data_IF_907371232179
#
_entry.id   IF_907371232179
#
_cell.length_a   1.000
_cell.length_b   1.000
_cell.length_c   1.000
_cell.angle_alpha   90.00
_cell.angle_beta   90.00
_cell.angle_gamma   90.00
#
_symmetry.space_group_name_H-M   'P 1'
#
loop_
_entity.id
_entity.type
_entity.pdbx_description
1 polymer ?
#
# COMPACT_ATOMS: atom_id res chain seq x y z
N UNK A 1 28.03 3.31 -27.62
CA UNK A 1 26.91 2.05 -27.17
C UNK A 1 26.20 2.44 -25.88
N UNK A 2 25.58 3.77 -25.76
CA UNK A 2 24.71 4.37 -24.51
C UNK A 2 24.51 3.95 -23.28
N UNK A 3 24.64 3.41 -22.23
CA UNK A 3 24.25 3.05 -21.05
C UNK A 3 23.35 3.48 -20.80
N UNK A 4 21.61 3.38 -20.71
CA UNK A 4 20.53 4.12 -20.38
C UNK A 4 20.56 3.73 -18.90
N UNK A 5 20.98 4.98 -18.60
CA UNK A 5 20.91 5.42 -16.26
C UNK A 5 19.20 5.04 -16.32
N UNK A 6 19.08 4.16 -15.30
CA UNK A 6 18.29 3.79 -15.20
C UNK A 6 17.62 4.83 -13.37
N UNK A 7 17.20 5.69 -14.24
CA UNK A 7 16.37 6.87 -13.69
C UNK A 7 15.70 6.11 -12.44
N UNK A 8 15.64 5.92 -11.50
CA UNK A 8 14.53 5.27 -10.09
C UNK A 8 14.58 4.69 -8.96
N UNK A 9 16.35 4.22 -8.81
CA UNK A 9 16.39 3.42 -7.85
C UNK A 9 17.18 4.39 -6.68
N UNK A 10 16.30 5.26 -6.07
CA UNK A 10 17.30 5.93 -4.35
C UNK A 10 15.67 6.49 -4.09
N UNK A 11 14.78 6.37 -4.10
CA UNK A 11 13.62 7.52 -3.38
C UNK A 11 13.39 6.96 -2.32
N UNK A 12 13.86 7.03 -1.28
CA UNK A 12 13.70 6.79 0.12
C UNK A 12 12.65 7.10 0.53
N UNK A 13 11.67 5.75 1.03
CA UNK A 13 10.18 6.23 1.27
C UNK A 13 10.29 6.62 2.80
N UNK A 14 9.79 7.64 2.84
CA UNK A 14 9.79 9.29 3.92
C UNK A 14 9.29 7.90 5.62
N UNK A 15 8.38 6.92 4.87
CA UNK A 15 7.46 6.12 5.22
C UNK A 15 7.62 4.47 5.68
N UNK A 16 9.18 3.69 5.35
CA UNK A 16 9.10 2.56 4.67
C UNK A 16 8.35 1.27 5.50
N UNK A 17 8.25 1.62 6.90
CA UNK A 17 7.78 0.54 7.65
C UNK A 17 6.30 1.02 7.44
N UNK A 18 5.84 1.87 7.64
CA UNK A 18 4.60 2.22 7.58
C UNK A 18 4.31 1.27 6.14
N UNK A 19 4.91 1.48 5.03
CA UNK A 19 4.21 1.11 3.75
C UNK A 19 4.36 -0.23 4.08
N UNK A 20 5.42 -1.06 4.33
CA UNK A 20 5.64 -2.28 4.76
C UNK A 20 4.68 -3.35 5.68
N UNK A 21 3.88 -2.30 6.42
CA UNK A 21 2.61 -3.12 7.39
C UNK A 21 1.74 -2.19 6.36
N UNK A 22 1.39 -1.38 6.25
CA UNK A 22 0.23 -0.95 5.39
C UNK A 22 0.22 -2.35 3.99
N UNK A 23 1.42 -2.91 3.14
CA UNK A 23 1.33 -3.19 2.59
C UNK A 23 0.85 -4.92 2.57
N UNK A 24 1.25 -5.45 4.24
CA UNK A 24 0.63 -6.63 4.52
C UNK A 24 -0.11 -6.43 4.53
N UNK A 25 -1.25 -5.60 5.29
CA UNK A 25 -2.35 -5.58 5.56
C UNK A 25 -3.61 -5.34 4.31
N UNK A 26 -2.42 -4.79 3.05
CA UNK A 26 -3.51 -4.54 1.35
C UNK A 26 -2.98 -5.87 0.58
N UNK A 27 -2.09 -6.77 1.09
CA UNK A 27 -2.04 -8.08 0.45
C UNK A 27 -3.12 -9.16 0.98
N UNK A 28 -3.25 -8.82 2.21
CA UNK A 28 -4.00 -10.20 2.87
C UNK A 28 -5.66 -10.02 2.68
N UNK A 29 -5.31 -8.52 2.51
CA UNK A 29 -7.12 -8.10 1.97
C UNK A 29 -7.52 -8.20 0.76
N UNK A 30 -6.02 -8.68 -0.69
CA UNK A 30 -6.12 -8.24 -1.66
C UNK A 30 -6.18 -9.37 -2.32
N UNK A 31 -5.89 -10.92 -1.17
CA UNK A 31 -4.98 -11.70 -2.06
C UNK A 31 -6.99 -12.69 -2.64
N UNK A 32 -6.52 -13.20 -4.23
CA UNK A 32 -7.70 -13.71 -4.47
C UNK A 32 -7.57 -15.34 -4.01
N UNK A 33 -8.68 -15.69 -3.11
CA UNK A 33 -8.95 -16.56 -2.71
C UNK A 33 -8.84 -17.62 -3.70
N UNK A 34 -7.45 -18.55 -4.71
CA UNK A 34 -7.65 -19.27 -5.43
C UNK A 34 -7.99 -20.75 -4.95
N UNK A 35 -9.03 -20.79 -3.97
CA UNK A 35 -9.28 -21.85 -3.20
C UNK A 35 -10.59 -22.28 -3.20
N UNK A 36 -11.99 -21.27 -2.26
CA UNK A 36 -12.92 -20.91 -2.19
C UNK A 36 -13.68 -19.35 -2.40
N UNK A 37 -14.34 -19.37 -3.00
CA UNK A 37 -15.39 -18.04 -2.97
C UNK A 37 -16.29 -17.45 -4.43
N UNK A 38 -16.60 -18.68 -5.22
CA UNK A 38 -18.22 -18.05 -5.60
C UNK A 38 -18.77 -17.44 -4.89
N UNK A 39 -18.89 -17.11 -3.30
CA UNK A 39 -19.56 -16.84 -2.56
C UNK A 39 -19.46 -15.74 -1.61
N UNK A 40 -18.15 -15.52 -1.37
CA UNK A 40 -17.71 -14.69 -0.87
C UNK A 40 -17.39 -13.43 -1.63
N UNK A 41 -18.72 -12.15 -1.46
CA UNK A 41 -18.51 -10.62 -1.70
C UNK A 41 -16.94 -10.27 -1.35
N UNK A 42 -16.21 -10.47 -2.79
CA UNK A 42 -14.41 -9.88 -3.17
C UNK A 42 -14.47 -8.71 -1.96
N UNK A 43 -14.53 -8.21 -1.11
CA UNK A 43 -14.52 -6.98 -0.50
C UNK A 43 -12.91 -6.04 -1.04
N UNK A 44 -13.35 -5.84 -2.50
CA UNK A 44 -12.64 -5.01 -2.86
C UNK A 44 -11.91 -3.58 -1.64
N UNK A 45 -10.26 -3.46 -1.71
CA UNK A 45 -10.09 -2.30 -0.59
C UNK A 45 -10.15 -1.39 -1.45
N UNK A 46 -11.03 -0.27 -1.00
CA UNK A 46 -11.49 0.99 -1.41
C UNK A 46 -10.37 1.83 -0.96
N UNK A 47 -10.18 2.92 -1.60
CA UNK A 47 -9.23 3.78 -1.19
C UNK A 47 -9.48 4.39 0.45
N UNK A 48 -10.70 4.61 0.97
CA UNK A 48 -11.19 4.88 1.70
C UNK A 48 -10.68 3.91 3.08
N UNK A 49 -10.70 2.78 2.82
CA UNK A 49 -10.27 1.25 4.04
C UNK A 49 -9.24 1.50 3.71
N UNK A 50 -8.01 1.65 2.77
CA UNK A 50 -6.88 2.02 3.02
C UNK A 50 -6.50 3.07 3.91
N UNK A 51 -6.87 4.23 3.41
CA UNK A 51 -6.78 5.48 4.16
C UNK A 51 -7.13 5.47 5.55
N UNK A 52 -7.79 4.79 6.03
CA UNK A 52 -8.25 4.69 7.23
C UNK A 52 -7.51 3.72 7.85
N UNK A 53 -6.76 2.57 7.35
CA UNK A 53 -6.46 1.77 7.74
C UNK A 53 -4.36 2.33 8.20
N UNK A 54 -3.79 2.79 7.05
CA UNK A 54 -2.97 3.55 6.87
C UNK A 54 -2.84 4.70 7.92
N UNK A 55 -3.73 5.58 8.38
CA UNK A 55 -4.06 6.41 9.29
C UNK A 55 -4.37 5.73 10.94
N UNK A 56 -4.08 5.00 11.03
CA UNK A 56 -4.51 4.30 12.32
C UNK A 56 -3.22 3.39 12.68
N UNK A 57 -2.28 2.66 11.67
CA UNK A 57 -0.80 2.73 11.53
C UNK A 57 0.00 3.25 11.73
N UNK A 58 -0.37 4.90 11.15
CA UNK A 58 0.91 5.79 11.45
C UNK A 58 0.66 6.34 12.61
N UNK A 59 -0.67 6.74 13.43
CA UNK A 59 -1.01 6.47 14.94
C UNK A 59 -0.22 6.07 15.98
N UNK A 60 -0.47 4.34 15.42
CA UNK A 60 0.52 3.71 16.12
C UNK A 60 1.81 3.75 16.20
N UNK A 61 2.59 3.52 15.12
CA UNK A 61 3.89 3.88 14.75
C UNK A 61 4.40 5.46 15.63
N UNK A 62 3.60 6.02 15.74
CA UNK A 62 3.77 7.46 16.30
C UNK A 62 4.12 8.50 15.46
N UNK A 63 4.36 8.61 14.32
CA UNK A 63 4.62 9.29 12.59
C UNK A 63 3.64 10.00 12.13
N UNK A 64 4.08 11.12 11.98
CA UNK A 64 3.23 11.73 11.15
C UNK A 64 2.27 11.64 9.76
N UNK A 65 0.91 11.70 10.11
CA UNK A 65 0.35 10.72 8.91
C UNK A 65 0.80 11.27 7.76
N UNK A 66 1.05 10.40 6.64
CA UNK A 66 1.15 10.85 5.67
C UNK A 66 0.26 11.13 4.58
N UNK A 67 0.26 12.06 3.66
CA UNK A 67 -0.85 12.96 3.06
C UNK A 67 -1.42 11.80 1.73
N UNK A 68 -2.75 12.24 1.65
CA UNK A 68 -3.48 11.64 1.08
C UNK A 68 -2.75 11.10 -0.46
N UNK A 69 -2.15 11.94 -1.08
CA UNK A 69 -1.09 11.50 -2.23
C UNK A 69 -0.16 10.37 -1.95
N UNK A 70 0.40 10.24 -0.93
CA UNK A 70 0.91 9.26 -0.71
C UNK A 70 0.63 7.85 -0.67
N UNK A 71 -0.97 7.73 0.46
CA UNK A 71 -1.84 6.98 -0.05
C UNK A 71 -2.36 6.50 -1.55
N UNK A 72 -2.29 7.63 -2.07
CA UNK A 72 -2.78 7.25 -3.77
C UNK A 72 -1.83 6.53 -4.69
N UNK A 73 0.13 7.22 -4.20
CA UNK A 73 1.00 6.29 -4.64
C UNK A 73 0.71 5.27 -4.45
N UNK A 74 0.83 4.93 -2.98
CA UNK A 74 0.79 3.56 -2.18
C UNK A 74 -0.08 2.72 -3.11
N UNK A 75 -1.17 2.98 -3.53
CA UNK A 75 -1.93 2.19 -4.50
C UNK A 75 -1.71 1.95 -5.93
N UNK A 76 -1.24 2.85 -6.25
CA UNK A 76 -1.00 3.34 -8.02
C UNK A 76 0.60 2.07 -7.75
N UNK A 77 1.32 2.14 -6.31
CA UNK A 77 2.77 1.10 -6.74
C UNK A 77 2.56 -0.38 -6.71
N UNK A 78 1.05 -0.62 -5.39
CA UNK A 78 1.05 -1.90 -4.94
C UNK A 78 -0.25 -1.99 -6.11
N UNK A 79 -0.74 -1.50 -6.67
CA UNK A 79 -2.08 -2.06 -7.60
C UNK A 79 -1.48 -3.38 -8.63
#
# INVERSE_FOLDING_TARGET
RQRKRLKGRGHKIKYADLDDRLFKWFTEHRTPSTVIASIIRHEKVTFKKLFRQGTNLSSELKYEAPSMKWYRRFMIRHR
#
